data_IF_913859154569
#
_entry.id   IF_913859154569
#
_cell.length_a   1.000
_cell.length_b   1.000
_cell.length_c   1.000
_cell.angle_alpha   90.00
_cell.angle_beta   90.00
_cell.angle_gamma   90.00
#
_symmetry.space_group_name_H-M   'P 1'
#
loop_
_entity.id
_entity.type
_entity.pdbx_description
1 polymer ?
#
# COMPACT_ATOMS: atom_id res chain seq x y z
N UNK A 1 10.67 11.73 -9.65
CA UNK A 1 9.23 10.59 -9.25
C UNK A 1 8.17 10.36 -10.01
N UNK A 2 7.57 11.11 -10.66
CA UNK A 2 7.07 11.57 -11.96
C UNK A 2 7.34 10.39 -13.05
N UNK A 3 7.91 10.44 -13.36
CA UNK A 3 9.05 9.47 -14.25
C UNK A 3 9.16 8.22 -14.44
N UNK A 4 9.63 8.16 -12.84
CA UNK A 4 9.32 6.47 -12.52
C UNK A 4 7.81 6.17 -12.12
N UNK A 5 6.66 7.17 -11.53
CA UNK A 5 5.64 6.58 -11.53
C UNK A 5 4.82 6.38 -13.33
N UNK A 6 5.50 7.13 -13.83
CA UNK A 6 4.93 6.82 -15.87
C UNK A 6 5.29 5.41 -15.61
N UNK A 7 7.41 5.16 -15.94
CA UNK A 7 6.86 4.20 -16.52
C UNK A 7 6.29 2.39 -16.15
N UNK A 8 5.95 3.03 -14.51
CA UNK A 8 5.27 1.23 -13.42
C UNK A 8 3.85 1.71 -14.30
N UNK A 9 3.30 2.77 -14.05
CA UNK A 9 2.09 2.74 -14.93
C UNK A 9 1.69 2.13 -16.04
N UNK A 10 2.99 2.21 -17.34
CA UNK A 10 2.96 1.86 -18.29
C UNK A 10 3.53 0.14 -18.47
N UNK A 11 4.73 -0.50 -17.35
CA UNK A 11 4.98 -1.84 -17.46
C UNK A 11 3.18 -2.28 -16.89
N UNK A 12 2.42 -1.79 -16.05
CA UNK A 12 1.02 -2.50 -15.59
C UNK A 12 0.13 -2.23 -16.52
N UNK A 13 -0.15 -1.51 -17.70
CA UNK A 13 -0.68 -1.22 -18.75
C UNK A 13 -0.43 -1.78 -20.06
N UNK A 14 0.33 -2.84 -19.93
CA UNK A 14 1.63 -3.56 -20.92
C UNK A 14 0.86 -4.89 -20.49
N UNK A 15 0.68 -4.96 -19.03
CA UNK A 15 0.59 -6.56 -18.33
C UNK A 15 -1.18 -6.94 -18.70
N UNK A 16 -1.84 -6.01 -18.49
CA UNK A 16 -3.29 -6.00 -18.47
C UNK A 16 -3.64 -6.06 -19.99
N UNK A 17 -3.28 -5.73 -21.07
CA UNK A 17 -3.20 -5.31 -22.46
C UNK A 17 -2.76 -6.99 -23.20
N UNK A 18 -1.60 -7.69 -22.29
CA UNK A 18 -1.02 -9.04 -22.62
C UNK A 18 -2.30 -10.24 -21.91
N UNK A 19 -2.78 -9.80 -21.05
CA UNK A 19 -3.93 -10.76 -20.15
C UNK A 19 -4.93 -10.72 -21.24
N UNK A 20 -5.17 -9.41 -21.29
CA UNK A 20 -6.95 -9.25 -22.04
C UNK A 20 -6.68 -10.32 -23.55
N UNK A 21 -5.52 -9.57 -24.21
CA UNK A 21 -5.33 -10.27 -25.87
C UNK A 21 -5.58 -11.88 -25.47
N UNK A 22 -4.96 -12.54 -24.14
CA UNK A 22 -5.12 -13.94 -24.11
C UNK A 22 -6.00 -14.36 -23.40
N UNK A 23 -6.91 -13.67 -23.15
CA UNK A 23 -7.93 -14.10 -22.33
C UNK A 23 -8.94 -14.59 -23.52
N UNK A 24 -9.95 -15.79 -23.07
CA UNK A 24 -10.91 -16.57 -23.94
C UNK A 24 -11.90 -15.73 -24.11
N UNK A 25 -12.67 -14.85 -22.99
CA UNK A 25 -13.48 -13.81 -22.72
C UNK A 25 -13.54 -12.43 -22.71
N UNK A 26 -12.81 -12.25 -23.82
CA UNK A 26 -12.21 -10.45 -23.18
C UNK A 26 -13.22 -9.87 -22.62
N UNK A 27 -14.66 -9.48 -22.93
CA UNK A 27 -15.97 -8.46 -22.30
C UNK A 27 -15.54 -9.14 -20.27
N UNK A 28 -15.90 -10.26 -20.32
CA UNK A 28 -16.18 -10.49 -18.97
C UNK A 28 -14.89 -10.00 -18.20
N UNK A 29 -13.34 -10.27 -18.40
CA UNK A 29 -11.57 -10.09 -17.95
C UNK A 29 -11.92 -8.61 -18.05
N UNK A 30 -12.40 -7.79 -19.19
CA UNK A 30 -12.68 -6.26 -18.92
C UNK A 30 -13.47 -5.87 -17.27
N UNK A 31 -14.57 -6.69 -17.69
CA UNK A 31 -15.53 -5.90 -16.94
C UNK A 31 -15.24 -6.44 -14.88
N UNK A 32 -14.35 -7.73 -15.16
CA UNK A 32 -13.91 -8.07 -13.78
C UNK A 32 -12.94 -7.45 -13.37
N UNK A 33 -12.15 -6.90 -14.37
CA UNK A 33 -10.44 -6.35 -13.76
C UNK A 33 -10.59 -4.60 -13.97
N UNK A 34 -12.40 -4.14 -14.13
CA UNK A 34 -12.05 -2.97 -14.13
C UNK A 34 -11.68 -1.83 -13.43
N UNK A 35 -11.63 -2.40 -11.56
CA UNK A 35 -10.99 -1.54 -10.74
C UNK A 35 -9.30 -1.18 -10.81
N UNK A 36 -8.71 -2.34 -11.23
CA UNK A 36 -7.41 -2.27 -11.57
C UNK A 36 -7.10 -1.57 -12.85
N UNK A 37 -7.67 -2.13 -14.14
CA UNK A 37 -7.69 -0.67 -15.13
C UNK A 37 -7.62 0.45 -14.80
N UNK A 38 -8.56 0.48 -14.04
CA UNK A 38 -8.75 2.38 -13.44
C UNK A 38 -7.61 2.44 -12.63
N UNK A 39 -7.13 1.80 -11.92
CA UNK A 39 -5.84 2.16 -10.94
C UNK A 39 -4.34 2.09 -11.63
N UNK A 40 -4.64 1.10 -13.14
CA UNK A 40 -3.31 1.49 -13.92
C UNK A 40 -3.26 2.17 -14.41
N UNK A 41 -3.82 3.13 -14.66
CA UNK A 41 -3.84 4.68 -15.04
C UNK A 41 -3.28 5.49 -14.71
N UNK A 42 -2.27 6.81 -15.03
CA UNK A 42 -1.54 7.34 -14.66
C UNK A 42 -1.86 8.63 -14.22
N UNK A 43 -3.55 8.83 -13.34
CA UNK A 43 -3.67 10.02 -13.35
C UNK A 43 -3.44 11.20 -12.83
N UNK A 44 -2.46 11.07 -12.14
CA UNK A 44 -1.59 12.28 -11.72
C UNK A 44 -0.49 13.23 -13.25
N UNK A 45 -0.19 12.22 -13.80
CA UNK A 45 0.38 12.72 -15.02
C UNK A 45 -0.58 13.38 -15.63
N UNK A 46 -1.96 12.84 -16.27
CA UNK A 46 -3.17 13.15 -16.61
C UNK A 46 -3.39 14.60 -16.00
N UNK A 47 -3.75 14.76 -14.93
CA UNK A 47 -4.09 15.72 -14.11
C UNK A 47 -3.20 17.36 -14.51
N UNK A 48 -2.23 16.62 -13.78
CA UNK A 48 -0.32 17.80 -14.81
C UNK A 48 -0.54 18.32 -15.99
N UNK A 49 -0.88 17.32 -16.68
CA UNK A 49 -0.41 17.57 -18.20
C UNK A 49 -2.26 18.32 -18.71
N UNK A 50 -3.00 18.01 -17.96
CA UNK A 50 -4.42 18.74 -18.68
C UNK A 50 -4.45 20.02 -17.54
N UNK A 51 -3.39 20.53 -17.13
CA UNK A 51 -3.30 21.45 -16.01
C UNK A 51 -4.42 21.77 -14.92
N UNK A 52 -5.07 20.95 -14.42
CA UNK A 52 -6.61 20.53 -13.35
C UNK A 52 -5.61 21.28 -11.89
N UNK A 53 -5.95 22.06 -11.47
CA UNK A 53 -5.43 22.33 -10.20
C UNK A 53 -6.30 21.34 -9.38
N UNK A 54 -5.60 20.51 -8.66
CA UNK A 54 -6.56 19.37 -7.37
C UNK A 54 -6.99 20.51 -5.94
N UNK A 55 -7.86 19.57 -5.45
CA UNK A 55 -8.10 20.17 -4.28
C UNK A 55 -6.84 19.52 -3.69
N UNK A 56 -5.99 20.15 -2.47
CA UNK A 56 -4.68 19.61 -1.81
C UNK A 56 -5.22 18.37 -1.46
N UNK A 57 -6.33 17.84 -0.68
CA UNK A 57 -7.06 16.65 -0.28
C UNK A 57 -7.24 15.67 -1.47
N UNK A 58 -7.35 16.01 -2.72
CA UNK A 58 -7.60 14.83 -3.64
C UNK A 58 -6.30 14.32 -4.35
N UNK A 59 -5.32 15.14 -4.20
CA UNK A 59 -4.10 15.15 -4.48
C UNK A 59 -3.14 14.12 -3.24
N UNK A 60 -3.78 14.20 -2.47
CA UNK A 60 -3.65 13.00 -1.31
C UNK A 60 -4.06 11.86 -1.93
N UNK A 61 -5.58 12.00 -1.68
CA UNK A 61 -5.97 10.17 -2.04
C UNK A 61 -5.08 9.49 -3.49
N UNK A 62 -4.78 10.34 -4.18
CA UNK A 62 -4.16 10.16 -5.65
C UNK A 62 -2.91 9.28 -5.58
N UNK A 63 -2.01 10.16 -4.04
CA UNK A 63 -0.63 9.06 -3.87
C UNK A 63 -0.81 8.08 -3.36
N UNK A 64 -1.98 7.84 -2.39
CA UNK A 64 -2.40 6.26 -2.22
C UNK A 64 -2.85 5.49 -3.34
N UNK A 65 -2.97 5.42 -4.71
CA UNK A 65 -3.36 4.91 -5.89
C UNK A 65 -1.73 3.43 -6.29
N UNK A 66 -1.00 4.46 -6.23
CA UNK A 66 0.37 3.34 -6.60
C UNK A 66 0.55 1.92 -5.19
N UNK A 67 0.03 2.58 -3.89
CA UNK A 67 0.28 1.70 -2.49
C UNK A 67 -0.67 0.19 -2.53
N UNK A 68 -2.13 0.97 -3.01
CA UNK A 68 -3.02 -0.41 -3.61
C UNK A 68 -2.38 -0.67 -4.75
N UNK A 69 -1.75 -0.36 -5.39
CA UNK A 69 -1.90 -1.44 -6.87
C UNK A 69 -0.48 -2.63 -6.58
N UNK A 70 0.80 -1.65 -5.75
CA UNK A 70 1.63 -2.75 -5.28
C UNK A 70 1.46 -3.49 -3.96
N UNK A 71 0.63 -3.12 -3.11
CA UNK A 71 -0.11 -4.27 -2.69
C UNK A 71 -1.18 -5.67 -3.49
N UNK A 72 -1.55 -4.94 -4.19
CA UNK A 72 -2.16 -6.36 -4.94
C UNK A 72 -1.01 -6.79 -6.23
N UNK A 73 0.10 -6.36 -6.49
CA UNK A 73 0.97 -7.33 -7.38
C UNK A 73 1.87 -8.48 -6.19
N UNK A 74 1.93 -7.84 -5.04
CA UNK A 74 2.64 -8.83 -4.14
C UNK A 74 1.56 -9.90 -3.63
N UNK A 75 0.33 -9.74 -3.57
CA UNK A 75 -0.61 -10.58 -3.52
C UNK A 75 -0.19 -11.47 -4.54
N UNK A 76 -0.43 -11.20 -5.89
CA UNK A 76 -0.72 -11.94 -6.91
C UNK A 76 0.88 -13.30 -7.11
N UNK A 77 1.97 -12.38 -6.98
CA UNK A 77 2.82 -13.29 -6.69
C UNK A 77 3.29 -13.86 -5.73
N UNK A 78 2.99 -14.17 -4.72
CA UNK A 78 2.95 -14.42 -3.03
C UNK A 78 2.16 -16.05 -3.51
N UNK A 79 0.77 -15.79 -4.24
CA UNK A 79 -0.37 -16.97 -4.85
C UNK A 79 0.74 -17.22 -5.76
N UNK A 80 1.24 -17.04 -6.72
CA UNK A 80 1.73 -17.99 -7.58
C UNK A 80 3.21 -19.00 -7.00
N UNK A 81 4.14 -17.95 -6.06
CA UNK A 81 5.14 -18.55 -5.30
C UNK A 81 4.93 -19.50 -4.40
N UNK A 82 3.68 -19.96 -3.38
CA UNK A 82 3.57 -20.71 -2.07
C UNK A 82 2.13 -21.56 -2.93
N UNK A 83 2.18 -22.39 -2.69
CA UNK A 83 1.54 -23.51 -2.67
C UNK A 83 0.81 -23.84 -1.40
N UNK A 84 1.08 -22.82 -0.67
CA UNK A 84 1.26 -23.26 1.18
C UNK A 84 0.02 -21.70 1.55
N UNK A 85 -1.18 -21.55 1.40
CA UNK A 85 -1.82 -20.34 1.75
C UNK A 85 -1.77 -19.93 2.86
N UNK A 86 -1.49 -20.78 4.09
CA UNK A 86 -1.17 -19.62 5.67
C UNK A 86 0.59 -18.74 5.01
N UNK A 87 1.02 -19.44 4.40
CA UNK A 87 2.63 -18.78 4.07
C UNK A 87 1.90 -17.78 3.19
N UNK A 88 1.73 -17.88 2.22
CA UNK A 88 1.18 -16.59 1.09
C UNK A 88 0.33 -15.49 1.89
N UNK A 89 -0.87 -15.84 2.90
CA UNK A 89 -1.16 -14.79 3.32
C UNK A 89 -0.42 -13.94 4.51
N UNK A 90 0.50 -14.37 5.00
CA UNK A 90 1.27 -14.32 5.60
C UNK A 90 2.45 -13.29 5.11
N UNK A 91 2.50 -13.77 3.91
CA UNK A 91 3.87 -12.92 3.08
C UNK A 91 3.32 -11.04 2.56
N UNK A 92 2.16 -11.46 1.85
CA UNK A 92 1.04 -10.50 1.61
C UNK A 92 0.71 -9.55 2.60
N UNK A 93 0.24 -10.01 3.80
CA UNK A 93 0.56 -9.19 5.09
C UNK A 93 1.59 -8.52 5.60
N UNK A 94 2.48 -8.91 5.70
CA UNK A 94 3.97 -8.73 6.06
C UNK A 94 4.32 -7.53 4.86
N UNK A 95 4.08 -7.97 3.83
CA UNK A 95 4.31 -6.83 2.53
C UNK A 95 3.46 -5.62 2.71
N UNK A 96 2.29 -6.00 2.79
CA UNK A 96 0.98 -4.39 3.45
C UNK A 96 1.61 -3.62 4.71
N UNK A 97 2.12 -4.50 5.30
CA UNK A 97 2.66 -3.83 6.29
C UNK A 97 4.23 -3.28 6.19
N UNK A 98 4.63 -3.26 5.56
CA UNK A 98 6.04 -2.49 5.10
C UNK A 98 5.53 -1.48 4.04
N UNK A 99 4.90 -1.81 3.34
CA UNK A 99 4.49 -0.49 2.61
C UNK A 99 3.28 0.42 3.22
N UNK A 100 2.42 0.02 4.11
CA UNK A 100 1.87 1.00 4.99
C UNK A 100 2.73 1.94 5.60
N UNK A 101 3.84 1.25 6.30
CA UNK A 101 4.56 1.70 7.32
C UNK A 101 5.51 3.00 5.87
N UNK A 102 5.88 2.39 5.40
CA UNK A 102 6.51 3.58 4.10
C UNK A 102 5.84 4.80 3.40
N UNK A 103 4.31 4.56 3.60
CA UNK A 103 3.72 5.55 2.72
C UNK A 103 3.15 6.24 4.06
N UNK A 104 2.73 5.52 4.92
CA UNK A 104 2.35 6.65 6.10
C UNK A 104 3.48 7.54 6.68
N UNK A 105 4.29 6.75 6.79
CA UNK A 105 5.39 7.88 7.25
C UNK A 105 5.98 9.18 6.10
N UNK A 106 5.97 8.58 4.93
CA UNK A 106 5.62 9.70 3.87
C UNK A 106 4.42 10.85 4.20
N UNK A 107 3.10 10.65 4.08
CA UNK A 107 2.29 11.18 4.47
C UNK A 107 2.36 12.01 5.80
N UNK A 108 2.91 11.49 6.52
CA UNK A 108 2.99 12.22 7.73
C UNK A 108 4.33 12.99 7.81
N UNK A 109 5.13 12.78 7.16
CA UNK A 109 6.53 13.85 6.55
C UNK A 109 6.01 15.00 6.08
N UNK A 110 5.14 14.83 5.00
CA UNK A 110 4.07 16.26 4.32
C UNK A 110 3.43 16.64 4.86
N UNK A 111 2.63 16.12 5.97
CA UNK A 111 1.43 16.97 6.76
C UNK A 111 2.54 17.53 8.40
N UNK A 112 3.31 17.12 8.48
CA UNK A 112 3.79 17.44 10.14
C UNK A 112 5.43 18.49 9.79
N UNK A 113 5.96 17.91 9.16
CA UNK A 113 7.17 18.37 8.71
C UNK A 113 7.40 20.05 9.16
N UNK A 114 6.68 21.16 8.74
CA UNK A 114 6.15 22.74 8.52
C UNK A 114 5.41 22.41 10.01
N UNK A 115 4.70 21.98 10.57
CA UNK A 115 4.23 22.61 11.68
C UNK A 115 4.51 21.46 13.01
N UNK A 116 5.19 20.61 12.77
CA UNK A 116 6.19 19.51 14.24
C UNK A 116 7.27 19.47 14.26
N UNK A 117 8.00 20.19 15.30
CA UNK A 117 8.96 20.21 15.64
C UNK A 117 10.07 19.39 15.92
N UNK A 118 9.28 18.30 15.98
CA UNK A 118 9.68 17.13 16.28
C UNK A 118 10.09 16.14 15.12
N UNK A 119 9.31 16.63 13.86
CA UNK A 119 9.63 16.11 12.64
C UNK A 119 10.07 16.63 12.06
N UNK A 120 11.58 16.33 11.66
CA UNK A 120 12.92 17.35 11.17
C UNK A 120 13.28 16.06 10.00
N UNK A 121 12.87 15.10 9.77
CA UNK A 121 13.29 14.21 8.65
C UNK A 121 12.67 13.29 8.36
N UNK A 122 12.76 13.14 6.98
CA UNK A 122 11.76 11.60 7.13
C UNK A 122 12.22 10.45 7.65
N UNK A 123 13.05 10.23 8.21
CA UNK A 123 13.42 9.36 9.21
C UNK A 123 12.84 9.30 10.37
N UNK A 124 12.69 10.78 11.05
CA UNK A 124 11.71 10.67 12.05
C UNK A 124 10.48 10.02 12.12
N UNK A 125 9.84 10.70 10.51
CA UNK A 125 8.34 10.22 10.37
C UNK A 125 8.20 8.78 10.38
N UNK A 126 9.35 7.72 9.64
CA UNK A 126 9.45 6.25 9.55
C UNK A 126 9.60 6.07 10.95
N UNK A 127 10.55 6.43 11.90
CA UNK A 127 10.55 6.20 13.21
C UNK A 127 8.94 6.08 13.86
N UNK A 128 8.22 7.12 13.64
CA UNK A 128 7.25 7.17 14.57
C UNK A 128 6.17 5.96 13.37
N UNK A 129 6.11 5.71 12.49
CA UNK A 129 5.61 5.19 12.01
C UNK A 129 5.57 3.57 11.72
N UNK A 130 6.58 3.23 12.22
CA UNK A 130 7.18 2.47 12.60
C UNK A 130 7.00 1.58 14.37
N UNK A 131 7.06 2.95 14.79
CA UNK A 131 6.88 2.83 16.23
C UNK A 131 4.78 2.50 16.57
N UNK A 132 4.32 3.21 15.62
CA UNK A 132 3.06 3.28 16.16
C UNK A 132 2.23 1.54 15.60
N UNK A 133 3.05 1.24 14.10
CA UNK A 133 2.12 -0.28 13.54
C UNK A 133 3.10 -1.47 14.80
N UNK A 134 3.92 -0.84 15.18
CA UNK A 134 4.25 -1.50 16.36
C UNK A 134 3.91 -1.81 18.01
N UNK A 135 2.84 -1.03 17.61
CA UNK A 135 2.19 -0.37 18.79
C UNK A 135 3.12 -0.20 20.55
N UNK A 136 4.32 0.16 20.18
CA UNK A 136 4.90 0.27 21.36
C UNK A 136 4.63 2.00 21.49
N UNK A 137 4.41 2.95 20.97
CA UNK A 137 4.54 4.74 20.77
C UNK A 137 5.45 5.27 20.75
N UNK A 138 5.13 6.51 20.66
CA UNK A 138 6.46 7.52 19.93
C UNK A 138 6.38 8.96 21.14
N UNK A 139 7.28 9.54 20.85
CA UNK A 139 7.54 10.87 21.32
C UNK A 139 6.86 11.62 20.41
N UNK A 140 6.80 11.56 19.63
CA UNK A 140 6.41 12.35 17.94
C UNK A 140 5.06 12.07 18.72
N UNK A 141 3.96 12.92 18.76
CA UNK A 141 2.86 13.04 18.84
C UNK A 141 2.07 13.62 17.36
N UNK A 142 1.31 13.66 16.58
CA UNK A 142 0.39 14.06 15.42
C UNK A 142 -0.20 15.35 16.31
N UNK A 143 0.04 16.55 15.26
CA UNK A 143 -0.61 17.75 15.43
C UNK A 143 -1.79 18.07 14.12
N UNK A 144 -1.45 17.41 13.46
CA UNK A 144 -2.66 17.56 12.13
C UNK A 144 -3.88 16.25 12.40
N UNK A 145 -4.79 16.84 12.08
CA UNK A 145 -5.89 15.60 11.83
C UNK A 145 -5.89 14.52 11.04
N UNK A 146 -4.99 14.55 10.32
CA UNK A 146 -4.48 13.84 9.08
C UNK A 146 -3.33 12.75 9.45
N UNK A 147 -2.51 13.48 10.82
CA UNK A 147 -1.39 12.30 11.00
C UNK A 147 -1.92 12.03 12.31
N UNK A 148 -2.93 11.99 12.69
CA UNK A 148 -3.92 11.48 14.35
C UNK A 148 -4.72 10.11 13.41
N UNK A 149 -5.31 10.61 11.90
CA UNK A 149 -5.81 9.61 11.67
C UNK A 149 -4.81 8.38 11.20
N UNK A 150 -4.12 8.95 10.76
CA UNK A 150 -2.54 7.64 10.18
C UNK A 150 -2.30 7.37 11.23
N UNK A 151 -1.74 7.75 12.76
CA UNK A 151 -1.51 7.04 13.91
C UNK A 151 -2.78 5.90 14.33
N UNK A 152 -3.96 6.00 13.74
CA UNK A 152 -4.92 5.05 14.47
C UNK A 152 -4.99 4.15 13.44
N UNK A 153 -4.83 4.16 11.93
CA UNK A 153 -4.58 3.07 11.27
C UNK A 153 -3.57 2.33 11.44
N UNK A 154 -2.59 2.70 11.59
CA UNK A 154 -1.21 1.83 11.75
C UNK A 154 -1.38 1.34 13.56
N UNK A 155 -1.64 1.62 14.16
CA UNK A 155 -1.62 1.49 15.34
C UNK A 155 -2.89 -0.11 14.97
N UNK A 156 -4.10 0.00 14.32
CA UNK A 156 -4.78 -1.32 14.02
C UNK A 156 -4.25 -1.67 13.38
N UNK A 157 -4.00 -1.20 12.28
CA UNK A 157 -3.12 -2.49 11.13
C UNK A 157 -2.19 -3.48 12.23
N UNK A 158 -1.30 -2.74 12.77
CA UNK A 158 0.03 -3.64 14.19
C UNK A 158 -1.24 -4.50 14.94
N UNK A 159 -2.14 -4.18 15.64
CA UNK A 159 -3.04 -4.92 16.58
C UNK A 159 -3.38 -6.47 15.58
N UNK A 160 -3.60 -6.05 14.20
CA UNK A 160 -4.03 -7.64 13.60
C UNK A 160 -3.10 -8.48 13.39
N UNK A 161 -1.47 -7.80 13.30
CA UNK A 161 -0.74 -8.35 13.26
C UNK A 161 -0.09 -10.11 14.03
N UNK A 162 -0.52 -9.79 15.24
CA UNK A 162 -1.12 -11.09 16.13
C UNK A 162 -1.87 -12.47 15.79
N UNK A 163 -3.11 -11.76 15.24
CA UNK A 163 -3.72 -12.65 15.22
C UNK A 163 -3.52 -13.87 13.69
N UNK A 164 -3.04 -12.97 12.85
CA UNK A 164 -2.45 -13.34 11.93
C UNK A 164 -1.03 -14.52 12.07
N UNK A 165 -0.38 -13.69 12.15
CA UNK A 165 1.10 -14.72 12.72
C UNK A 165 0.53 -16.22 13.48
N UNK A 166 -0.18 -15.86 14.46
CA UNK A 166 -0.65 -16.84 14.89
C UNK A 166 -1.37 -18.08 14.59
N UNK A 167 -2.28 -17.77 13.47
CA UNK A 167 -3.10 -18.43 12.43
C UNK A 167 -1.97 -19.09 11.64
N UNK A 168 -1.15 -18.60 11.27
CA UNK A 168 0.21 -18.59 10.12
C UNK A 168 0.89 -20.29 11.01
N UNK A 169 1.17 -19.92 12.14
CA UNK A 169 2.02 -20.75 13.20
C UNK A 169 1.13 -21.93 13.56
N UNK A 170 -0.49 -21.58 13.83
CA UNK A 170 -0.46 -23.07 14.25
C UNK A 170 -0.96 -24.09 12.82
N UNK A 171 -1.17 -22.99 11.72
CA UNK A 171 -1.50 -23.92 10.75
C UNK A 171 -0.32 -24.58 10.05
N UNK A 172 0.59 -24.03 10.17
CA UNK A 172 1.98 -24.72 9.96
C UNK A 172 2.48 -25.89 11.04
N UNK A 173 2.26 -26.10 12.09
CA UNK A 173 2.40 -26.87 13.03
C UNK A 173 1.23 -28.14 12.88
N UNK A 174 -0.23 -27.94 12.44
CA UNK A 174 -1.09 -29.00 11.96
C UNK A 174 -0.73 -30.11 10.61
N UNK A 175 -0.05 -28.89 9.15
CA UNK A 175 0.17 -29.56 8.47
C UNK A 175 1.57 -30.33 8.36
N UNK A 176 2.38 -30.35 9.50
CA UNK A 176 3.82 -30.97 9.72
C UNK A 176 3.44 -32.22 10.64
N UNK A 177 1.60 -32.47 11.18
CA UNK A 177 1.86 -33.38 11.75
C UNK A 177 0.45 -34.30 11.07
N UNK A 178 0.57 -34.13 9.83
CA UNK A 178 0.05 -35.19 8.38
C UNK A 178 1.35 -35.93 7.41
#
# INVERSE_FOLDING_TARGET
YMRFQFWVCFLFMADILVEWSLSPRKWHYFVSNIFFILISIPWLNFIEAFGVSLSPMMGYVMKFVPMIRAGYVLALISGALTSNKALSMMAVYIIWVIASVYFGALMFFVEEHFINPLVDSYWSSLWWAALNITTVGCEISPVTITGKVLAIILSAEGLTLFPVFTIYVTNSIVNNQK
#
